data_IF_399824770428
#
_entry.id   IF_399824770428
#
_cell.length_a   1.000
_cell.length_b   1.000
_cell.length_c   1.000
_cell.angle_alpha   90.00
_cell.angle_beta   90.00
_cell.angle_gamma   90.00
#
_symmetry.space_group_name_H-M   'P 1'
#
loop_
_entity.id
_entity.type
_entity.pdbx_description
1 polymer ?
#
# COMPACT_ATOMS: atom_id res chain seq x y z
N UNK A 1 17.05 3.32 -1.13
CA UNK A 1 16.45 2.79 -0.25
C UNK A 1 15.13 2.02 -1.10
N UNK A 2 14.70 0.72 0.35
CA UNK A 2 13.70 0.21 -0.42
C UNK A 2 12.14 0.53 1.13
N UNK A 3 11.10 0.74 0.84
CA UNK A 3 10.74 1.20 2.17
C UNK A 3 8.97 -0.01 2.09
N UNK A 4 8.44 -0.46 3.12
CA UNK A 4 7.43 -0.94 3.15
C UNK A 4 6.16 -0.02 3.20
N UNK A 5 6.04 1.19 3.64
CA UNK A 5 5.23 2.30 3.76
C UNK A 5 4.63 2.25 2.57
N UNK A 6 5.69 3.25 1.58
CA UNK A 6 5.52 3.62 0.51
C UNK A 6 5.47 2.49 -0.97
N UNK A 7 6.10 1.56 -1.11
CA UNK A 7 6.09 0.50 -1.26
C UNK A 7 4.71 -0.11 -1.53
N UNK A 8 4.11 0.32 -0.24
CA UNK A 8 2.12 -0.44 0.10
C UNK A 8 1.58 -0.05 -1.00
N UNK A 9 1.52 1.71 -0.62
CA UNK A 9 0.51 2.13 -1.47
C UNK A 9 1.33 2.59 -3.38
N UNK A 10 2.21 1.75 -3.72
CA UNK A 10 2.58 1.88 -5.15
C UNK A 10 1.83 0.61 -5.11
N UNK A 11 2.47 -0.60 -4.54
CA UNK A 11 1.51 -1.65 -5.42
C UNK A 11 0.38 -1.80 -5.03
N UNK A 12 -0.21 -1.34 -4.07
CA UNK A 12 -1.90 -1.59 -4.46
C UNK A 12 -2.37 -0.82 -5.29
N UNK A 13 -1.94 0.38 -5.90
CA UNK A 13 -2.26 1.16 -6.96
C UNK A 13 -2.36 0.76 -8.09
N UNK A 14 -1.03 -0.35 -8.38
CA UNK A 14 -1.06 -1.13 -9.62
C UNK A 14 -2.04 -2.24 -9.64
N UNK A 15 -1.81 -3.12 -8.56
CA UNK A 15 -2.89 -3.89 -8.28
C UNK A 15 -4.43 -3.41 -8.62
N UNK A 16 -4.82 -2.12 -7.94
CA UNK A 16 -6.01 -1.72 -7.80
C UNK A 16 -6.62 -1.45 -9.72
N UNK A 17 -5.60 -0.81 -10.20
CA UNK A 17 -5.54 -0.31 -11.65
C UNK A 17 -6.06 -1.69 -12.55
N UNK A 18 -5.21 -2.73 -12.36
CA UNK A 18 -5.57 -3.85 -12.48
C UNK A 18 -7.17 -4.49 -12.63
N UNK A 19 -7.24 -4.74 -10.94
CA UNK A 19 -8.76 -5.50 -10.65
C UNK A 19 -9.59 -4.67 -11.51
N UNK A 20 -9.72 -3.53 -11.67
CA UNK A 20 -10.73 -2.40 -12.26
C UNK A 20 -11.05 -2.57 -13.44
N UNK A 21 -9.91 -3.08 -14.06
CA UNK A 21 -10.25 -3.21 -15.83
C UNK A 21 -8.84 -4.24 -16.22
N UNK A 22 -9.58 -5.78 -15.72
CA UNK A 22 -8.20 -6.17 -16.34
C UNK A 22 -7.80 -6.37 -17.98
N UNK A 23 -9.20 -6.19 -18.40
CA UNK A 23 -8.79 -6.16 -20.23
C UNK A 23 -7.99 -5.16 -20.74
N UNK A 24 -7.31 -4.01 -20.15
CA UNK A 24 -6.52 -3.26 -20.28
C UNK A 24 -5.14 -3.83 -20.29
N UNK A 25 -4.62 -4.40 -19.50
CA UNK A 25 -3.58 -5.11 -19.13
C UNK A 25 -3.15 -6.61 -19.80
N UNK A 26 -2.19 -6.78 -20.66
CA UNK A 26 -1.76 -7.83 -21.35
C UNK A 26 -0.66 -8.48 -21.47
N UNK A 27 -0.25 -9.98 -21.25
CA UNK A 27 0.86 -10.19 -21.25
C UNK A 27 1.57 -9.25 -22.35
N UNK A 28 3.30 -9.82 -22.32
CA UNK A 28 4.42 -8.73 -23.19
C UNK A 28 3.80 -7.35 -24.05
N UNK A 29 3.29 -6.42 -22.59
CA UNK A 29 2.42 -5.28 -22.97
C UNK A 29 4.02 -4.40 -22.44
N UNK A 30 4.68 -4.91 -21.86
CA UNK A 30 6.03 -4.30 -21.01
C UNK A 30 7.14 -4.96 -21.53
N UNK A 31 8.46 -3.90 -21.42
CA UNK A 31 9.83 -4.66 -22.61
C UNK A 31 10.13 -5.17 -20.74
N UNK A 32 9.97 -6.24 -20.12
CA UNK A 32 10.26 -6.68 -19.00
C UNK A 32 10.49 -8.32 -19.37
N UNK A 33 11.72 -8.79 -18.20
CA UNK A 33 12.38 -9.81 -18.53
C UNK A 33 11.38 -11.08 -18.26
N UNK A 34 9.87 -10.85 -17.85
CA UNK A 34 8.86 -11.67 -17.58
C UNK A 34 7.58 -11.58 -18.77
N UNK A 35 7.82 -11.11 -19.31
CA UNK A 35 7.12 -10.91 -21.05
C UNK A 35 6.94 -11.68 -21.72
N UNK A 36 6.26 -12.41 -21.59
CA UNK A 36 5.42 -14.20 -22.69
C UNK A 36 5.27 -14.68 -21.55
N UNK A 37 5.15 -14.75 -20.48
CA UNK A 37 4.71 -15.98 -19.78
C UNK A 37 3.50 -16.07 -19.29
N UNK A 38 2.78 -15.79 -20.37
CA UNK A 38 0.99 -16.05 -19.73
C UNK A 38 0.71 -14.96 -18.72
N UNK A 39 1.06 -14.05 -18.18
CA UNK A 39 0.71 -13.18 -17.05
C UNK A 39 0.76 -11.70 -17.30
N UNK A 40 -0.46 -11.03 -17.23
CA UNK A 40 -0.61 -9.53 -17.20
C UNK A 40 0.99 -8.98 -16.61
N UNK A 41 1.77 -8.32 -17.43
CA UNK A 41 3.25 -7.53 -17.33
C UNK A 41 3.23 -6.85 -16.27
N UNK A 42 2.11 -6.15 -16.02
CA UNK A 42 1.71 -5.13 -14.73
C UNK A 42 1.94 -6.31 -13.62
N UNK A 43 1.00 -6.96 -13.73
CA UNK A 43 1.25 -8.21 -12.54
C UNK A 43 2.28 -8.88 -12.04
N UNK A 44 3.20 -8.96 -12.92
CA UNK A 44 4.68 -9.08 -12.76
C UNK A 44 5.47 -8.41 -12.30
N UNK A 45 5.20 -7.00 -12.86
CA UNK A 45 5.98 -6.10 -11.69
C UNK A 45 5.61 -5.84 -10.52
N UNK A 46 4.24 -6.05 -10.83
CA UNK A 46 3.68 -6.12 -8.71
C UNK A 46 3.86 -7.00 -7.91
N UNK A 47 4.18 -8.23 -8.59
CA UNK A 47 4.72 -9.32 -7.94
C UNK A 47 6.28 -9.10 -7.18
N UNK A 48 7.01 -8.59 -8.09
CA UNK A 48 8.60 -7.96 -8.06
C UNK A 48 8.46 -7.65 -6.38
N UNK A 49 7.56 -6.29 -6.62
CA UNK A 49 7.30 -5.48 -5.25
C UNK A 49 6.89 -6.27 -3.95
N UNK A 50 6.15 -7.16 -4.38
CA UNK A 50 5.15 -8.17 -3.14
C UNK A 50 6.00 -9.51 -2.73
N UNK A 51 6.97 -9.59 -3.96
CA UNK A 51 8.40 -10.35 -3.11
C UNK A 51 9.08 -9.96 -2.13
N UNK A 52 9.44 -8.83 -2.42
CA UNK A 52 10.45 -7.57 -1.44
C UNK A 52 9.79 -7.61 -0.40
N UNK A 53 8.45 -7.05 -0.41
CA UNK A 53 7.39 -7.29 0.91
C UNK A 53 6.76 -8.16 1.99
N UNK A 54 6.98 -9.09 0.72
CA UNK A 54 6.65 -10.86 1.89
C UNK A 54 8.30 -10.79 2.44
N UNK A 55 9.58 -10.39 2.01
CA UNK A 55 10.57 -10.77 2.54
C UNK A 55 10.93 -9.60 3.64
N UNK A 56 10.16 -9.48 3.55
CA UNK A 56 10.39 -7.94 4.93
C UNK A 56 9.63 -8.40 6.19
N UNK A 57 9.08 -9.54 6.29
CA UNK A 57 8.16 -9.69 7.37
C UNK A 57 9.05 -10.55 8.19
N UNK A 58 9.14 -10.22 9.47
CA UNK A 58 9.87 -10.94 10.43
C UNK A 58 9.42 -12.30 10.47
N UNK A 59 10.10 -13.43 10.50
CA UNK A 59 9.89 -14.60 10.61
C UNK A 59 9.70 -15.28 11.82
N UNK A 60 8.85 -16.69 11.80
CA UNK A 60 8.68 -17.14 13.28
C UNK A 60 9.51 -17.70 14.12
N UNK A 61 9.55 -17.39 15.47
CA UNK A 61 10.28 -17.62 16.49
C UNK A 61 11.11 -16.36 16.16
N UNK A 62 10.96 -15.61 15.83
CA UNK A 62 11.91 -14.21 16.18
C UNK A 62 11.20 -13.49 16.78
N UNK A 63 11.95 -11.94 17.60
CA UNK A 63 11.04 -11.24 18.30
C UNK A 63 10.25 -10.25 17.46
N UNK A 64 9.13 -9.99 17.50
CA UNK A 64 8.15 -9.51 16.16
C UNK A 64 7.63 -10.16 15.40
N UNK A 65 7.81 -11.29 15.68
CA UNK A 65 7.11 -12.61 13.88
C UNK A 65 6.07 -11.89 13.88
N UNK A 66 5.91 -11.72 12.31
CA UNK A 66 4.43 -11.82 11.47
C UNK A 66 4.84 -10.15 11.23
N UNK A 67 5.20 -8.91 12.14
CA UNK A 67 5.30 -7.88 11.51
C UNK A 67 6.16 -7.48 11.03
N UNK A 68 6.33 -6.37 9.98
CA UNK A 68 6.96 -6.59 9.21
C UNK A 68 8.07 -4.73 9.16
N UNK A 69 9.41 -5.93 8.91
CA UNK A 69 10.55 -4.17 8.75
C UNK A 69 10.31 -2.82 7.93
N UNK A 70 10.09 -1.94 8.43
CA UNK A 70 9.39 -0.67 7.98
C UNK A 70 10.31 -0.38 6.62
N UNK A 71 11.71 -0.16 6.38
CA UNK A 71 12.73 -0.23 5.58
C UNK A 71 13.74 -0.63 5.49
N UNK A 72 14.55 -0.79 4.36
CA UNK A 72 16.06 -1.18 3.90
C UNK A 72 16.77 -0.40 3.19
N UNK A 73 18.22 0.06 3.65
CA UNK A 73 18.75 1.20 3.21
C UNK A 73 19.95 1.06 3.92
N UNK A 74 21.13 1.69 3.29
CA UNK A 74 22.65 1.87 4.07
C UNK A 74 22.29 2.85 5.21
N UNK A 75 23.55 3.31 5.84
CA UNK A 75 23.40 3.92 7.33
C UNK A 75 23.57 5.38 6.30
N UNK A 76 23.81 5.96 5.34
CA UNK A 76 24.57 6.97 4.74
C UNK A 76 23.84 6.94 3.17
N UNK A 77 23.50 8.22 3.14
CA UNK A 77 22.95 8.72 1.82
C UNK A 77 24.17 8.65 0.68
N UNK A 78 24.11 7.90 -0.21
CA UNK A 78 24.81 7.35 -1.61
C UNK A 78 25.26 8.87 -2.00
N UNK A 79 26.16 9.45 -2.41
CA UNK A 79 27.02 10.18 -2.77
C UNK A 79 26.17 10.35 -4.83
N UNK A 80 26.27 11.93 -4.85
CA UNK A 80 25.54 11.60 -6.59
C UNK A 80 26.60 12.43 -6.98
N UNK A 81 26.73 11.90 -8.25
CA UNK A 81 26.30 11.00 -8.86
C UNK A 81 26.89 9.39 -9.15
N UNK A 82 25.73 8.73 -8.59
CA UNK A 82 26.00 6.97 -8.56
C UNK A 82 25.04 5.94 -9.42
N UNK A 83 25.73 4.86 -9.29
CA UNK A 83 24.96 3.57 -10.11
C UNK A 83 24.71 2.67 -9.24
N UNK A 84 23.20 2.67 -8.74
CA UNK A 84 23.18 1.40 -7.72
C UNK A 84 24.52 0.15 -8.32
N UNK A 85 24.85 -0.40 -6.47
CA UNK A 85 25.39 -1.52 -6.69
C UNK A 85 24.53 -2.78 -7.19
N UNK A 86 25.69 -3.95 -7.66
CA UNK A 86 24.59 -5.01 -8.23
C UNK A 86 24.79 -5.95 -6.99
N UNK A 87 25.85 -5.49 -6.16
CA UNK A 87 25.66 -6.09 -5.08
C UNK A 87 25.88 -4.94 -3.91
N UNK A 88 25.88 -5.23 -2.44
CA UNK A 88 25.80 -4.54 -1.53
C UNK A 88 25.60 -5.45 -0.01
N UNK A 89 26.63 -4.99 0.77
CA UNK A 89 26.84 -5.89 2.14
C UNK A 89 26.62 -4.66 3.25
N UNK A 90 26.53 -3.15 2.96
CA UNK A 90 26.64 -2.54 3.78
C UNK A 90 24.86 -1.79 4.08
N UNK A 91 24.10 -2.55 3.63
CA UNK A 91 22.32 -2.46 3.73
C UNK A 91 21.56 -2.68 4.86
N UNK A 92 21.07 -2.37 5.62
CA UNK A 92 20.57 -2.87 7.03
C UNK A 92 18.71 -2.23 6.72
N UNK A 93 18.29 -3.87 7.92
CA UNK A 93 16.85 -3.45 8.11
C UNK A 93 16.60 -2.47 9.47
N UNK A 94 15.84 -1.74 9.15
CA UNK A 94 15.43 -1.00 10.22
C UNK A 94 14.37 -1.33 10.93
N UNK A 95 13.96 -1.01 12.37
CA UNK A 95 12.99 -1.44 12.86
C UNK A 95 11.36 -1.85 12.24
N UNK A 96 10.73 -2.83 12.43
CA UNK A 96 9.35 -2.88 12.43
C UNK A 96 8.88 -1.92 12.80
N UNK A 97 7.72 -1.48 11.86
CA UNK A 97 6.55 -0.71 12.63
C UNK A 97 5.13 -1.49 11.89
N UNK A 98 4.21 -0.66 12.92
CA UNK A 98 3.07 -1.25 12.52
C UNK A 98 2.05 -0.53 11.48
N UNK A 99 2.34 0.61 10.84
CA UNK A 99 2.17 1.08 9.57
C UNK A 99 2.13 -0.03 8.13
N UNK A 100 3.92 -0.47 8.70
CA UNK A 100 4.34 -1.11 7.57
C UNK A 100 4.18 -2.53 7.56
N UNK A 101 3.09 -2.67 8.68
CA UNK A 101 3.15 -4.81 9.22
C UNK A 101 1.15 -4.35 8.47
N UNK A 102 0.94 -3.05 8.31
CA UNK A 102 -0.42 -3.41 8.00
C UNK A 102 -0.46 -3.17 6.51
N UNK A 103 0.49 -2.10 5.81
CA UNK A 103 0.47 -1.76 4.12
C UNK A 103 0.95 -3.48 3.76
N UNK A 104 1.66 -4.79 4.53
CA UNK A 104 2.02 -5.83 4.42
C UNK A 104 0.95 -6.60 4.21
N UNK A 105 0.16 -6.52 5.49
CA UNK A 105 -1.47 -7.31 5.26
C UNK A 105 -2.50 -6.70 4.27
N UNK A 106 -2.90 -5.43 3.88
CA UNK A 106 -3.44 -5.24 3.05
C UNK A 106 -3.29 -5.67 1.61
N UNK A 107 -1.94 -5.35 1.17
CA UNK A 107 -1.39 -5.68 -0.78
C UNK A 107 -1.52 -6.82 -0.55
N UNK A 108 -0.79 -7.59 0.30
CA UNK A 108 -0.84 -9.30 0.61
C UNK A 108 -2.15 -10.23 0.67
N UNK A 109 -3.27 -9.50 1.62
CA UNK A 109 -4.70 -9.92 0.97
C UNK A 109 -5.12 -9.78 -0.60
N UNK A 110 -4.64 -8.13 -1.31
CA UNK A 110 -4.71 -7.88 -2.18
C UNK A 110 -3.97 -8.83 -3.36
N UNK A 111 -3.20 -9.39 -3.27
CA UNK A 111 -2.80 -10.09 -3.88
C UNK A 111 -3.35 -11.91 -3.90
N UNK A 112 -3.11 -12.04 -2.92
CA UNK A 112 -3.76 -13.21 -2.57
C UNK A 112 -4.97 -13.39 -3.60
N UNK A 113 -6.17 -12.37 -3.17
CA UNK A 113 -7.39 -12.68 -4.37
C UNK A 113 -7.14 -12.52 -5.72
N UNK A 114 -6.15 -11.35 -6.41
CA UNK A 114 -5.15 -11.67 -7.62
C UNK A 114 -5.35 -12.66 -8.28
N UNK A 115 -4.06 -13.73 -7.47
CA UNK A 115 -3.20 -14.09 -7.81
C UNK A 115 -4.18 -16.04 -7.72
N UNK A 116 -5.00 -16.13 -7.28
CA UNK A 116 -5.77 -16.97 -6.98
C UNK A 116 -5.51 -18.39 -8.28
N UNK A 117 -6.23 -17.55 -8.99
CA UNK A 117 -5.94 -18.52 -10.37
C UNK A 117 -4.86 -18.07 -11.69
N UNK A 118 -3.86 -17.57 -10.55
CA UNK A 118 -2.63 -17.49 -11.94
C UNK A 118 -1.71 -18.31 -11.61
N UNK A 119 -1.49 -18.15 -10.39
CA UNK A 119 -0.28 -18.94 -9.53
C UNK A 119 -0.60 -19.30 -8.04
N UNK A 120 -1.58 -20.37 -7.59
CA UNK A 120 -2.24 -20.49 -6.21
C UNK A 120 -1.45 -20.82 -5.10
N UNK A 121 -0.12 -20.92 -5.30
CA UNK A 121 1.08 -21.22 -4.36
C UNK A 121 1.51 -19.70 -3.98
N UNK A 122 1.57 -19.30 -4.99
CA UNK A 122 2.32 -17.63 -4.64
C UNK A 122 0.61 -17.03 -3.99
N UNK A 123 -0.40 -16.94 -4.42
CA UNK A 123 -1.72 -16.34 -3.61
C UNK A 123 -1.86 -16.92 -2.35
N UNK A 124 -1.44 -18.27 -1.92
CA UNK A 124 -1.16 -19.02 -1.07
C UNK A 124 -0.35 -18.07 0.22
N UNK A 125 0.72 -17.70 -0.28
CA UNK A 125 1.75 -17.50 0.61
C UNK A 125 1.57 -15.97 1.07
N UNK A 126 0.27 -15.17 -0.28
CA UNK A 126 -0.05 -14.17 0.12
C UNK A 126 -0.92 -14.21 1.21
N UNK A 127 -1.82 -14.99 0.86
CA UNK A 127 -2.48 -15.08 2.50
C UNK A 127 -2.21 -15.35 3.98
N UNK A 128 -1.51 -16.48 3.86
CA UNK A 128 -0.39 -16.52 5.25
C UNK A 128 0.12 -15.26 5.81
N UNK A 129 0.96 -14.37 5.03
CA UNK A 129 1.68 -13.19 5.24
C UNK A 129 0.66 -12.56 5.77
N UNK A 130 -0.89 -12.35 5.04
CA UNK A 130 -1.35 -11.27 5.52
C UNK A 130 -2.52 -11.32 6.98
N UNK A 131 -2.66 -12.62 7.22
CA UNK A 131 -3.38 -12.87 8.18
C UNK A 131 -2.21 -12.67 9.41
N UNK A 132 -0.97 -13.01 9.12
CA UNK A 132 0.10 -13.38 10.28
C UNK A 132 0.59 -11.50 10.43
N UNK A 133 0.40 -10.99 9.94
CA UNK A 133 0.65 -9.69 9.77
C UNK A 133 -0.23 -8.76 10.27
N UNK A 134 -1.61 -9.37 9.91
CA UNK A 134 -2.92 -8.82 10.38
C UNK A 134 -2.57 -8.98 12.36
N UNK A 135 -2.84 -9.89 12.69
CA UNK A 135 -2.36 -10.58 14.09
C UNK A 135 -0.83 -9.86 14.74
N UNK A 136 0.34 -10.03 14.16
CA UNK A 136 1.27 -8.83 14.66
C UNK A 136 0.79 -7.71 14.88
N UNK A 137 0.11 -6.89 13.91
CA UNK A 137 -0.11 -5.14 14.20
C UNK A 137 -0.96 -5.03 15.19
N UNK A 138 -2.55 -5.89 15.15
CA UNK A 138 -3.01 -6.48 16.68
C UNK A 138 -2.44 -6.61 17.43
N UNK A 139 -1.60 -7.31 18.09
CA UNK A 139 -0.63 -7.37 19.08
C UNK A 139 0.51 -6.10 19.46
N UNK A 140 0.78 -5.45 18.33
CA UNK A 140 1.68 -4.37 18.84
C UNK A 140 1.01 -3.08 17.58
N UNK A 141 -0.54 -2.39 17.83
CA UNK A 141 -0.65 -1.37 17.24
C UNK A 141 -0.30 -0.10 17.26
N UNK A 142 0.28 0.01 18.37
CA UNK A 142 1.31 1.27 18.39
C UNK A 142 2.63 1.58 18.42
N UNK A 143 3.26 0.68 17.58
CA UNK A 143 4.63 0.42 17.45
C UNK A 143 4.90 1.13 16.01
N UNK A 144 4.66 2.87 16.45
CA UNK A 144 5.08 3.94 15.40
C UNK A 144 6.78 3.59 14.48
N UNK A 145 6.77 3.84 13.13
CA UNK A 145 8.22 4.12 12.68
C UNK A 145 9.13 4.54 13.38
N UNK A 146 10.14 4.10 14.06
CA UNK A 146 11.43 5.21 14.67
C UNK A 146 11.72 5.66 13.64
N UNK A 147 12.58 7.39 14.32
CA UNK A 147 13.33 7.85 13.26
C UNK A 147 14.39 7.86 13.77
N UNK A 148 15.62 8.14 12.22
CA UNK A 148 17.07 7.80 12.53
C UNK A 148 17.55 9.52 11.59
N UNK A 149 17.51 10.30 12.27
CA UNK A 149 17.25 11.77 10.97
C UNK A 149 19.20 11.98 10.65
N UNK A 150 19.81 10.98 10.99
CA UNK A 150 21.22 11.31 11.27
C UNK A 150 21.54 10.05 10.48
N UNK A 151 20.96 9.08 10.03
CA UNK A 151 21.17 8.19 8.65
C UNK A 151 20.36 8.58 7.62
N UNK A 152 21.11 7.41 6.64
CA UNK A 152 20.39 7.84 5.27
C UNK A 152 18.88 7.41 5.30
N UNK A 153 17.79 7.94 3.97
CA UNK A 153 17.40 7.55 4.24
C UNK A 153 15.97 8.30 4.69
N UNK A 154 15.02 8.04 3.80
CA UNK A 154 13.41 8.93 4.01
C UNK A 154 12.69 8.70 5.34
N UNK A 155 12.37 9.04 6.18
CA UNK A 155 11.46 8.96 7.55
C UNK A 155 10.67 8.11 7.06
N UNK A 156 9.67 8.26 6.11
CA UNK A 156 8.21 7.64 6.08
C UNK A 156 7.07 7.41 7.62
N UNK A 157 7.76 7.89 8.59
CA UNK A 157 7.32 7.72 9.47
C UNK A 157 5.77 8.99 9.87
N UNK A 158 4.78 7.94 10.90
CA UNK A 158 3.13 8.16 10.74
C UNK A 158 2.91 8.23 12.16
N UNK A 159 2.37 9.32 12.77
CA UNK A 159 2.03 9.47 14.13
C UNK A 159 0.51 8.57 14.24
N UNK A 160 -0.01 8.32 13.58
CA UNK A 160 -1.55 7.23 12.99
C UNK A 160 -0.90 6.32 12.11
N UNK A 161 -2.22 5.28 12.89
CA UNK A 161 -2.48 4.12 11.63
C UNK A 161 -3.60 3.80 11.87
N UNK A 162 -4.42 4.48 11.99
CA UNK A 162 -6.26 3.70 12.22
C UNK A 162 -6.59 3.53 10.65
N UNK A 163 -6.20 4.70 10.17
CA UNK A 163 -6.46 4.17 8.62
C UNK A 163 -5.88 3.12 7.46
N UNK A 164 -4.65 2.62 7.98
CA UNK A 164 -4.26 1.43 7.71
C UNK A 164 -4.59 0.24 8.33
N UNK A 165 -5.26 0.04 9.53
CA UNK A 165 -5.87 -0.80 9.94
C UNK A 165 -7.17 -0.93 9.29
N UNK A 166 -7.87 0.15 8.93
CA UNK A 166 -8.71 0.29 8.29
C UNK A 166 -8.83 -0.44 6.92
N UNK A 167 -7.92 0.02 6.00
CA UNK A 167 -7.73 -0.18 4.88
C UNK A 167 -7.14 -1.82 4.57
N UNK A 168 -6.23 -2.52 5.92
CA UNK A 168 -5.73 -3.87 5.72
C UNK A 168 -6.93 -4.90 6.15
N UNK A 169 -8.13 -4.29 6.96
CA UNK A 169 -9.09 -4.87 7.01
C UNK A 169 -10.54 -5.17 6.29
N UNK A 170 -10.61 -4.35 5.14
CA UNK A 170 -11.02 -4.11 4.24
C UNK A 170 -10.54 -4.92 3.23
N UNK A 171 -9.40 -4.94 3.00
CA UNK A 171 -8.57 -6.10 1.72
C UNK A 171 -8.81 -7.26 2.37
N UNK A 172 -8.28 -7.63 3.64
CA UNK A 172 -8.77 -9.31 3.98
C UNK A 172 -10.11 -9.65 3.84
N UNK A 173 -11.06 -8.63 4.66
CA UNK A 173 -12.45 -8.91 4.37
C UNK A 173 -13.26 -9.32 2.89
N UNK A 174 -12.61 -8.41 1.62
CA UNK A 174 -12.54 -8.65 0.61
C UNK A 174 -12.67 -10.04 0.07
N UNK A 175 -11.28 -10.29 0.58
CA UNK A 175 -10.41 -11.45 0.06
C UNK A 175 -11.11 -12.85 0.85
N UNK A 176 -11.57 -13.00 2.05
CA UNK A 176 -11.53 -14.26 3.03
C UNK A 176 -12.78 -14.29 3.72
N UNK A 177 -13.51 -12.87 3.17
CA UNK A 177 -15.28 -12.54 3.86
C UNK A 177 -15.41 -13.19 5.29
N UNK A 178 -14.03 -13.44 5.99
CA UNK A 178 -14.49 -13.38 7.70
C UNK A 178 -14.97 -12.28 8.10
N UNK A 179 -16.08 -12.43 8.78
CA UNK A 179 -16.67 -11.05 9.80
C UNK A 179 -15.68 -10.06 10.79
N UNK A 180 -14.97 -10.76 11.02
CA UNK A 180 -14.06 -10.31 12.27
C UNK A 180 -12.97 -8.99 11.38
N UNK A 181 -12.81 -8.99 10.20
CA UNK A 181 -12.43 -8.05 9.25
C UNK A 181 -13.19 -7.02 9.19
N UNK A 182 -14.65 -7.18 8.82
CA UNK A 182 -15.76 -6.93 8.75
C UNK A 182 -16.05 -5.87 9.93
N UNK A 183 -16.23 -6.67 11.03
CA UNK A 183 -16.87 -5.83 12.42
C UNK A 183 -15.43 -4.51 12.48
N UNK A 184 -13.91 -4.87 12.14
CA UNK A 184 -13.02 -3.79 12.26
C UNK A 184 -13.40 -3.15 11.19
N UNK A 185 -13.01 -3.00 10.11
CA UNK A 185 -13.22 -1.86 9.45
C UNK A 185 -14.17 -1.08 9.34
N UNK A 186 -15.40 -1.54 9.49
CA UNK A 186 -17.17 -0.91 10.17
C UNK A 186 -17.08 0.25 11.10
N UNK A 187 -16.40 -0.53 12.43
CA UNK A 187 -16.04 0.42 13.61
C UNK A 187 -15.10 1.47 13.71
N UNK A 188 -14.12 1.58 12.49
CA UNK A 188 -13.34 2.35 12.13
C UNK A 188 -13.85 3.59 12.21
N UNK A 189 -13.29 4.83 12.49
CA UNK A 189 -13.39 6.37 13.18
C UNK A 189 -13.14 6.88 11.08
N UNK A 190 -11.97 5.88 10.40
CA UNK A 190 -12.04 6.18 9.24
C UNK A 190 -12.77 5.58 8.04
N UNK A 191 -13.81 4.83 8.36
CA UNK A 191 -14.78 4.09 7.83
C UNK A 191 -15.21 5.11 6.87
N UNK A 192 -15.16 4.64 5.52
CA UNK A 192 -15.57 5.67 4.34
C UNK A 192 -15.29 6.77 4.12
N UNK A 193 -13.89 7.03 4.57
CA UNK A 193 -13.08 7.86 4.56
C UNK A 193 -12.35 7.82 2.99
N UNK A 194 -12.70 8.79 1.72
CA UNK A 194 -12.27 8.97 0.85
C UNK A 194 -11.68 10.07 0.33
N UNK A 195 -10.86 10.38 1.61
CA UNK A 195 -10.28 11.83 0.93
C UNK A 195 -8.71 11.39 0.24
N UNK A 196 -8.08 12.01 -0.52
CA UNK A 196 -6.89 12.13 -1.31
C UNK A 196 -6.00 11.28 -0.48
N UNK A 197 -5.83 10.37 -1.21
CA UNK A 197 -4.65 9.08 -0.07
C UNK A 197 -3.06 9.50 -0.30
N UNK A 198 -2.55 9.70 0.24
CA UNK A 198 -0.87 9.62 0.12
C UNK A 198 -0.49 8.30 1.31
N UNK A 199 1.02 8.29 1.62
CA UNK A 199 1.57 6.99 2.20
C UNK A 199 1.27 7.22 3.39
N UNK A 200 1.16 8.02 4.13
CA UNK A 200 0.06 8.23 5.77
C UNK A 200 -0.74 8.83 5.78
N UNK A 201 -2.22 8.51 4.69
CA UNK A 201 -3.56 8.65 4.91
C UNK A 201 -3.65 7.75 3.66
N UNK A 202 -4.00 6.20 4.07
CA UNK A 202 -4.34 5.02 3.50
C UNK A 202 -5.99 4.85 3.43
N UNK A 203 -6.80 5.21 4.21
CA UNK A 203 -8.18 5.55 4.59
C UNK A 203 -8.73 5.25 2.80
N UNK A 204 -8.53 5.92 2.31
CA UNK A 204 -9.35 5.94 1.04
C UNK A 204 -8.95 4.62 -0.30
N UNK A 205 -7.83 4.13 0.47
CA UNK A 205 -7.63 3.06 -0.20
C UNK A 205 -8.76 1.86 -0.22
N UNK A 206 -9.06 1.14 0.95
CA UNK A 206 -9.36 0.23 2.00
C UNK A 206 -11.42 1.09 1.30
N UNK A 207 -11.64 1.88 1.06
CA UNK A 207 -12.78 2.59 0.81
C UNK A 207 -12.75 2.66 -1.04
N UNK A 208 -11.92 2.86 -1.33
CA UNK A 208 -11.95 2.30 -2.80
C UNK A 208 -12.42 1.11 -3.06
N UNK A 209 -11.26 -0.49 -2.54
CA UNK A 209 -11.13 -1.80 -2.62
C UNK A 209 -12.88 -1.76 -2.51
N UNK A 210 -13.57 -1.46 -1.30
CA UNK A 210 -14.73 -1.76 -1.04
C UNK A 210 -15.83 -1.15 -2.37
N UNK A 211 -15.92 -0.26 -2.52
CA UNK A 211 -16.52 0.43 -3.83
C UNK A 211 -16.48 -0.34 -5.23
N UNK A 212 -15.27 -1.04 -5.50
CA UNK A 212 -15.26 -1.47 -7.04
C UNK A 212 -15.22 -3.42 -6.41
N UNK A 213 -14.68 -3.73 -5.99
CA UNK A 213 -14.39 -5.18 -5.55
C UNK A 213 -15.46 -5.68 -5.02
N UNK A 214 -15.62 -5.23 -3.75
CA UNK A 214 -16.88 -5.45 -3.01
C UNK A 214 -18.38 -4.90 -2.51
N UNK A 215 -18.56 -3.69 -4.44
CA UNK A 215 -19.76 -3.27 -4.82
C UNK A 215 -20.24 -2.60 -3.91
N UNK A 216 -19.89 -2.19 -2.74
CA UNK A 216 -20.63 -1.70 -1.57
C UNK A 216 -21.13 0.17 -1.97
N UNK A 217 -22.26 0.25 -2.16
CA UNK A 217 -23.15 1.45 -2.35
C UNK A 217 -22.65 2.77 -1.50
N UNK A 218 -22.30 2.50 -0.10
CA UNK A 218 -22.37 3.64 1.05
C UNK A 218 -20.66 4.00 0.84
N UNK A 219 -19.56 3.06 -0.03
CA UNK A 219 -18.13 3.67 -0.48
C UNK A 219 -18.27 4.32 -1.75
N UNK A 220 -18.83 3.38 -2.72
CA UNK A 220 -19.26 4.56 -3.78
C UNK A 220 -19.99 6.22 -3.79
N UNK A 221 -20.85 6.05 -2.81
CA UNK A 221 -21.49 7.56 -2.41
C UNK A 221 -20.16 8.21 -1.71
N UNK A 222 -19.36 7.91 -0.95
CA UNK A 222 -18.14 8.25 -0.54
C UNK A 222 -17.09 8.91 -1.50
N UNK A 223 -16.85 8.07 -1.99
CA UNK A 223 -15.97 8.14 -3.26
C UNK A 223 -16.39 9.21 -4.33
N UNK A 224 -18.24 8.99 -4.61
CA UNK A 224 -18.96 10.52 -5.18
C UNK A 224 -18.21 11.81 -4.67
N UNK A 225 -18.57 11.68 -3.26
CA UNK A 225 -18.39 12.72 -2.48
C UNK A 225 -17.49 13.19 -2.45
N UNK A 226 -16.34 12.66 -2.61
CA UNK A 226 -15.08 13.11 -2.18
C UNK A 226 -14.50 13.87 -3.70
N UNK A 227 -15.16 13.17 -5.11
CA UNK A 227 -14.66 13.93 -6.19
C UNK A 227 -15.48 15.27 -6.25
N UNK A 228 -17.07 15.06 -6.30
CA UNK A 228 -17.65 16.56 -5.96
C UNK A 228 -17.18 17.66 -5.36
N UNK A 229 -16.33 17.21 -4.10
CA UNK A 229 -15.28 18.45 -3.54
C UNK A 229 -13.94 18.75 -4.16
N UNK A 230 -13.69 17.63 -5.06
CA UNK A 230 -12.25 18.23 -6.01
C UNK A 230 -12.99 19.05 -6.88
N UNK A 231 -14.24 18.56 -7.78
CA UNK A 231 -14.58 19.63 -8.69
C UNK A 231 -14.90 21.13 -8.14
N UNK A 232 -15.26 20.77 -6.82
CA UNK A 232 -15.43 22.44 -6.18
C UNK A 232 -14.41 23.13 -6.37
N UNK A 233 -13.22 22.86 -5.94
CA UNK A 233 -11.92 23.25 -6.13
C UNK A 233 -11.54 23.39 -6.91
N UNK A 234 -11.62 22.79 -8.35
CA UNK A 234 -11.00 23.09 -9.68
C UNK A 234 -11.89 24.20 -10.52
N UNK A 235 -13.37 24.02 -10.09
CA UNK A 235 -14.04 25.39 -10.46
C UNK A 235 -14.50 26.80 -9.75
N UNK A 236 -13.39 26.67 -8.51
CA UNK A 236 -13.71 27.87 -7.64
C UNK A 236 -13.00 29.09 -8.68
N UNK A 237 -13.52 30.38 -8.06
CA UNK A 237 -13.13 31.59 -8.98
C UNK A 237 -11.88 31.82 -8.94
N UNK A 238 -11.11 31.24 -7.76
CA UNK A 238 -9.37 31.34 -7.22
C UNK A 238 -8.55 30.76 -8.08
N UNK A 239 -8.83 29.99 -9.60
CA UNK A 239 -8.30 28.37 -9.43
C UNK A 239 -8.49 28.60 -11.18
N UNK A 240 -7.46 29.64 -11.84
CA UNK A 240 -7.06 29.99 -12.95
C UNK A 240 -6.48 28.56 -13.90
N UNK A 241 -6.33 27.55 -13.58
CA UNK A 241 -5.39 25.95 -14.16
C UNK A 241 -6.43 25.02 -13.71
N UNK A 242 -7.61 25.03 -13.38
CA UNK A 242 -8.49 24.43 -12.98
C UNK A 242 -7.68 23.07 -12.26
N UNK A 243 -6.59 23.28 -11.51
CA UNK A 243 -6.01 22.17 -10.08
C UNK A 243 -6.89 22.16 -9.22
N UNK A 244 -7.36 20.90 -9.04
CA UNK A 244 -7.39 19.69 -7.68
C UNK A 244 -7.06 20.61 -6.56
N UNK A 245 -5.82 21.17 -6.55
CA UNK A 245 -4.94 21.75 -5.66
C UNK A 245 -5.59 22.86 -5.46
N UNK A 246 -5.79 23.50 -3.75
CA UNK A 246 -6.17 24.92 -3.46
C UNK A 246 -4.29 25.49 -3.14
N UNK A 247 -4.60 26.69 -2.92
CA UNK A 247 -3.18 27.63 -3.37
C UNK A 247 -2.19 27.46 -2.14
N UNK A 248 -2.84 26.83 -0.96
CA UNK A 248 -1.67 26.68 0.59
C UNK A 248 -1.65 24.66 -0.15
N UNK A 249 -1.98 24.32 -0.64
CA UNK A 249 -1.85 23.02 -0.78
C UNK A 249 -0.52 21.99 -1.59
N UNK A 250 0.13 23.05 -2.15
CA UNK A 250 1.18 22.64 -3.12
C UNK A 250 2.39 22.18 -1.69
N UNK A 251 2.67 21.14 -1.45
CA UNK A 251 3.49 20.30 -0.62
C UNK A 251 4.86 19.89 -1.23
N UNK A 252 5.44 19.09 -0.92
CA UNK A 252 6.50 18.01 -1.15
C UNK A 252 5.72 17.23 -2.29
N UNK A 253 5.68 16.99 -3.46
CA UNK A 253 4.99 15.89 -4.16
C UNK A 253 3.37 16.18 -4.56
N UNK A 254 3.29 17.52 -4.39
CA UNK A 254 1.84 17.96 -5.04
C UNK A 254 1.27 17.14 -6.28
N UNK A 255 2.40 16.92 -6.78
CA UNK A 255 1.88 16.22 -8.53
C UNK A 255 1.18 15.02 -8.02
N UNK A 256 1.32 13.95 -6.55
CA UNK A 256 0.35 13.15 -6.89
C UNK A 256 -0.33 13.42 -5.94
N UNK A 257 -0.84 14.25 -5.10
CA UNK A 257 -1.70 14.60 -4.02
C UNK A 257 -2.85 15.59 -5.56
N UNK A 258 -2.60 15.74 -6.37
CA UNK A 258 -3.20 16.56 -7.60
C UNK A 258 -4.22 15.59 -8.20
#
# INVERSE_FOLDING_TARGET
GKYVVNGGISVWTLLDAYERNPSAFADAALNIPESGNGVPDILDETRWEMEFLLSMQVPEGQPLAGMAHHKLHGLKWDAMPGLPPAESDNRYLFPPSTGATLNLAATAAQCARIWKSIDADFSARCLVAAEKAWQAANANPAMLAAEFPELGGGAYGDGNVSDEFYWAAAELYLTTGKSEYQTSYTSSADNLSAKAMFWADTAALGTISLAVVGKDAAARAAVITAADEVLVNMYGSSNGYLSPLTSNNYQWGSNADA
#
